data_IF_667207778670
#
_entry.id   IF_667207778670
#
_cell.length_a   1.000
_cell.length_b   1.000
_cell.length_c   1.000
_cell.angle_alpha   90.00
_cell.angle_beta   90.00
_cell.angle_gamma   90.00
#
_symmetry.space_group_name_H-M   'P 1'
#
loop_
_entity.id
_entity.type
_entity.pdbx_description
1 polymer ?
#
# COMPACT_ATOMS: atom_id res chain seq x y z
N UNK A 1 26.07 50.91 13.81
CA UNK A 1 25.78 49.48 14.41
C UNK A 1 24.63 48.95 15.10
N UNK A 2 23.98 48.03 14.74
CA UNK A 2 24.58 46.79 13.52
C UNK A 2 23.33 46.30 13.97
N UNK A 3 21.85 46.26 12.92
CA UNK A 3 20.80 45.82 12.81
C UNK A 3 20.84 43.92 12.28
N UNK A 4 21.12 43.21 12.88
CA UNK A 4 20.93 41.93 12.34
C UNK A 4 19.35 41.20 13.12
N UNK A 5 18.44 40.21 12.38
CA UNK A 5 17.60 39.42 13.17
C UNK A 5 16.21 39.71 13.29
N UNK A 6 15.67 39.96 11.57
CA UNK A 6 14.50 39.52 11.57
C UNK A 6 14.42 38.60 10.26
N UNK A 7 14.55 37.19 10.81
CA UNK A 7 14.50 35.85 10.01
C UNK A 7 13.63 35.09 10.36
N UNK A 8 12.41 34.96 9.86
CA UNK A 8 11.57 33.57 9.53
C UNK A 8 11.13 33.25 11.02
N UNK A 9 9.59 33.71 11.05
CA UNK A 9 8.49 33.11 11.77
C UNK A 9 7.76 33.32 10.65
N UNK A 10 7.69 32.16 10.19
CA UNK A 10 6.32 31.70 8.61
C UNK A 10 5.55 31.30 9.41
N UNK A 11 4.25 31.64 10.11
CA UNK A 11 3.60 30.92 11.00
C UNK A 11 2.59 30.02 9.99
N UNK A 12 2.81 28.94 10.33
CA UNK A 12 2.48 27.86 9.87
C UNK A 12 1.12 28.19 10.00
N UNK A 13 -0.12 28.33 10.43
CA UNK A 13 -1.44 28.60 10.38
C UNK A 13 -2.19 27.43 9.86
N UNK A 14 -2.25 26.33 10.47
CA UNK A 14 -3.15 25.47 10.94
C UNK A 14 -4.34 26.36 10.47
N UNK A 15 -4.91 26.74 9.57
CA UNK A 15 -6.24 27.05 9.57
C UNK A 15 -7.00 25.65 9.71
N UNK A 16 -6.94 25.05 10.50
CA UNK A 16 -8.59 24.22 10.69
C UNK A 16 -9.71 24.47 9.67
N UNK A 17 -9.80 24.54 8.31
CA UNK A 17 -10.49 25.12 7.68
C UNK A 17 -11.84 24.06 7.90
N UNK A 18 -13.07 24.10 8.84
CA UNK A 18 -14.18 24.08 8.91
C UNK A 18 -15.10 24.40 7.57
N UNK A 19 -14.43 24.23 6.75
CA UNK A 19 -15.42 23.64 5.56
C UNK A 19 -16.83 22.59 6.19
N UNK A 20 -17.40 23.35 6.57
CA UNK A 20 -19.11 22.71 6.98
C UNK A 20 -19.50 22.90 5.63
N UNK A 21 -19.05 22.58 4.26
CA UNK A 21 -20.10 22.10 3.35
C UNK A 21 -21.13 20.46 3.88
N UNK A 22 -22.71 21.34 3.98
CA UNK A 22 -23.52 20.08 3.46
C UNK A 22 -23.31 19.21 2.65
N UNK A 23 -22.61 18.26 2.36
CA UNK A 23 -22.43 16.92 1.56
C UNK A 23 -23.56 16.29 1.54
N UNK A 24 -24.54 16.46 1.48
CA UNK A 24 -25.91 15.74 2.14
C UNK A 24 -26.03 14.17 0.91
N UNK A 25 -24.97 14.08 1.43
CA UNK A 25 -25.14 12.13 0.83
C UNK A 25 -24.25 11.20 2.22
N UNK A 26 -25.21 11.02 3.41
CA UNK A 26 -25.16 10.55 3.69
C UNK A 26 -25.10 8.92 3.86
N UNK A 27 -23.71 8.34 3.60
CA UNK A 27 -23.01 7.56 2.85
C UNK A 27 -23.47 6.41 3.91
N UNK A 28 -24.27 5.66 4.05
CA UNK A 28 -24.36 4.82 5.17
C UNK A 28 -22.82 3.64 5.08
N UNK A 29 -22.53 3.41 4.32
CA UNK A 29 -21.55 2.37 3.87
C UNK A 29 -19.86 2.84 3.61
N UNK A 30 -18.97 2.43 3.85
CA UNK A 30 -17.61 2.71 3.74
C UNK A 30 -17.34 2.57 1.97
N UNK A 31 -16.46 3.23 1.72
CA UNK A 31 -16.27 3.86 -0.04
C UNK A 31 -14.98 3.71 0.15
N UNK A 32 -14.61 2.97 -1.25
CA UNK A 32 -13.10 2.62 -1.41
C UNK A 32 -13.03 3.21 -2.65
N UNK A 33 -12.25 4.63 -3.10
CA UNK A 33 -11.96 5.00 -4.24
C UNK A 33 -10.47 4.32 -4.81
N UNK A 34 -10.26 3.35 -5.80
CA UNK A 34 -9.05 2.54 -5.76
C UNK A 34 -9.23 2.42 -7.50
N UNK A 35 -7.59 2.35 -7.81
CA UNK A 35 -7.41 2.00 -9.04
C UNK A 35 -6.77 0.72 -9.15
N UNK A 36 -7.81 0.32 -10.45
CA UNK A 36 -7.60 -1.04 -10.56
C UNK A 36 -6.09 -1.82 -10.91
N UNK A 37 -5.49 -0.94 -11.66
CA UNK A 37 -4.00 -1.38 -11.67
C UNK A 37 -2.90 -0.71 -10.70
N UNK A 38 -3.24 0.10 -9.20
CA UNK A 38 -2.28 0.18 -8.66
C UNK A 38 -1.92 -0.21 -7.48
N UNK A 39 -0.50 -0.98 -7.36
CA UNK A 39 -0.09 -1.43 -6.20
C UNK A 39 -0.76 -0.87 -4.39
N UNK A 40 -0.95 0.44 -4.49
CA UNK A 40 -1.30 0.76 -3.56
C UNK A 40 -2.92 0.83 -2.84
N UNK A 41 -3.45 0.70 -4.37
CA UNK A 41 -5.07 0.48 -4.17
C UNK A 41 -5.11 -1.03 -3.66
N UNK A 42 -4.43 -1.83 -4.57
CA UNK A 42 -4.10 -3.39 -4.20
C UNK A 42 -3.96 -3.30 -2.68
N UNK A 43 -3.51 -2.86 -2.09
CA UNK A 43 -2.84 -3.14 -0.62
C UNK A 43 -3.99 -3.20 -0.05
N UNK A 44 -4.61 -1.90 0.04
CA UNK A 44 -6.25 -1.60 0.65
C UNK A 44 -7.11 -2.88 0.05
N UNK A 45 -7.43 -3.55 -0.96
CA UNK A 45 -8.19 -4.40 -1.34
C UNK A 45 -7.38 -5.68 -0.37
N UNK A 46 -6.55 -6.22 -0.52
CA UNK A 46 -5.74 -7.31 0.07
C UNK A 46 -6.30 -7.27 1.44
N UNK A 47 -6.24 -6.07 2.85
CA UNK A 47 -6.55 -5.94 3.86
C UNK A 47 -7.99 -6.06 4.28
N UNK A 48 -8.88 -5.30 3.05
CA UNK A 48 -10.53 -5.71 3.06
C UNK A 48 -10.78 -7.31 2.60
N UNK A 49 -9.89 -7.84 2.24
CA UNK A 49 -10.33 -9.32 2.11
C UNK A 49 -9.91 -10.06 3.18
N UNK A 50 -8.83 -9.60 3.45
CA UNK A 50 -8.37 -10.54 4.67
C UNK A 50 -9.33 -10.55 6.17
N UNK A 51 -10.35 -9.49 5.85
CA UNK A 51 -10.92 -8.73 7.29
C UNK A 51 -12.59 -8.93 6.74
N UNK A 52 -12.85 -9.33 5.95
CA UNK A 52 -13.99 -10.33 5.33
C UNK A 52 -15.00 -9.09 5.54
N UNK A 53 -14.11 -7.73 5.05
CA UNK A 53 -15.03 -6.85 5.25
C UNK A 53 -15.84 -6.49 3.52
N UNK A 54 -17.12 -5.88 3.11
CA UNK A 54 -17.61 -5.94 2.55
C UNK A 54 -18.24 -4.22 2.12
N UNK A 55 -16.95 -3.42 0.96
CA UNK A 55 -17.15 -2.28 0.82
C UNK A 55 -17.63 -1.64 -0.31
N UNK A 56 -18.14 -0.53 -0.70
CA UNK A 56 -18.17 -0.38 -1.86
C UNK A 56 -16.96 0.27 -2.62
N UNK A 57 -16.49 -0.82 -4.02
CA UNK A 57 -15.14 -0.10 -4.39
C UNK A 57 -15.44 0.13 -5.77
N UNK A 58 -15.01 1.69 -6.21
CA UNK A 58 -15.65 2.63 -6.71
C UNK A 58 -14.00 2.30 -7.58
N UNK A 59 -13.83 1.67 -8.54
CA UNK A 59 -12.88 2.12 -9.79
C UNK A 59 -12.63 3.29 -10.38
N UNK A 60 -11.65 3.91 -10.35
CA UNK A 60 -11.40 5.24 -10.41
C UNK A 60 -10.02 5.07 -11.44
N UNK A 61 -9.18 5.08 -12.40
CA UNK A 61 -8.60 5.72 -12.88
C UNK A 61 -7.24 6.87 -11.98
N UNK A 62 -5.88 6.78 -12.20
CA UNK A 62 -5.34 7.64 -10.93
C UNK A 62 -5.59 8.75 -11.98
N UNK A 63 -5.70 8.97 -13.42
CA UNK A 63 -6.06 10.10 -14.67
C UNK A 63 -7.12 11.00 -14.17
N UNK A 64 -7.73 10.12 -13.96
CA UNK A 64 -9.82 10.32 -14.02
C UNK A 64 -10.11 10.70 -12.40
N UNK A 65 -9.47 11.62 -11.81
CA UNK A 65 -9.65 11.80 -10.23
C UNK A 65 -10.86 12.57 -10.60
N UNK A 66 -12.33 12.52 -9.83
CA UNK A 66 -13.54 13.11 -9.42
C UNK A 66 -13.31 14.25 -8.59
N UNK A 67 -14.54 14.91 -9.02
CA UNK A 67 -13.99 16.49 -7.74
C UNK A 67 -14.82 15.45 -6.39
N UNK A 68 -15.51 14.76 -6.22
CA UNK A 68 -15.54 13.79 -4.83
C UNK A 68 -14.64 13.13 -3.97
N UNK A 69 -13.68 12.90 -5.53
CA UNK A 69 -11.98 12.66 -4.57
C UNK A 69 -11.33 13.39 -3.98
N UNK A 70 -11.57 14.76 -4.45
CA UNK A 70 -10.75 15.72 -4.51
C UNK A 70 -11.39 16.50 -3.16
N UNK A 71 -12.59 16.26 -3.13
CA UNK A 71 -13.31 17.14 -1.82
C UNK A 71 -12.99 16.09 -0.53
N UNK A 72 -12.70 14.99 -0.73
CA UNK A 72 -12.32 13.95 0.30
C UNK A 72 -10.78 13.87 0.56
N UNK A 73 -10.54 14.12 -0.72
CA UNK A 73 -8.60 14.12 -0.30
C UNK A 73 -8.14 15.07 -1.28
N UNK A 74 -7.41 16.19 -0.82
CA UNK A 74 -7.23 17.17 -1.54
C UNK A 74 -5.61 17.07 -2.62
N UNK A 75 -5.24 16.35 -2.28
CA UNK A 75 -4.31 15.52 -2.71
C UNK A 75 -4.60 14.99 -4.26
N UNK A 76 -5.73 14.32 -4.60
CA UNK A 76 -6.35 13.51 -5.94
C UNK A 76 -5.74 12.29 -6.19
N UNK A 77 -4.98 11.93 -4.99
CA UNK A 77 -4.15 10.45 -4.80
C UNK A 77 -5.17 9.01 -4.60
N UNK A 78 -4.97 8.46 -5.37
CA UNK A 78 -5.49 6.66 -4.79
C UNK A 78 -4.56 5.78 -4.03
N UNK A 79 -5.10 5.15 -3.34
CA UNK A 79 -6.65 4.69 -2.41
C UNK A 79 -7.06 6.55 -1.68
N UNK A 80 -8.39 6.07 -2.00
CA UNK A 80 -8.94 7.33 -1.13
C UNK A 80 -10.28 6.47 0.04
N UNK A 81 -10.25 6.39 0.77
CA UNK A 81 -11.11 5.18 1.68
C UNK A 81 -11.70 7.12 2.42
N UNK A 82 -13.64 6.61 2.32
CA UNK A 82 -14.24 7.34 2.61
C UNK A 82 -14.99 6.41 3.63
N UNK A 83 -15.32 6.55 5.06
CA UNK A 83 -16.08 6.05 6.17
C UNK A 83 -16.85 7.00 6.85
N UNK A 84 -17.97 7.09 6.52
CA UNK A 84 -19.19 8.20 6.81
C UNK A 84 -18.25 9.81 7.20
N UNK A 85 -18.20 10.34 8.01
CA UNK A 85 -17.72 11.70 7.87
C UNK A 85 -16.53 11.52 8.13
N UNK A 86 -15.54 10.44 7.53
CA UNK A 86 -13.36 10.86 8.29
C UNK A 86 -13.45 10.25 6.59
N UNK A 87 -12.33 10.99 6.19
CA UNK A 87 -11.92 10.49 4.68
C UNK A 87 -10.37 10.15 5.06
N UNK A 88 -9.93 9.48 4.63
CA UNK A 88 -8.78 9.05 4.66
C UNK A 88 -7.83 8.49 2.85
N UNK A 89 -7.11 8.64 3.14
CA UNK A 89 -5.97 8.97 1.84
C UNK A 89 -3.88 8.52 2.81
N UNK A 90 -3.85 7.66 1.39
CA UNK A 90 -2.27 7.22 1.71
C UNK A 90 -2.48 5.63 2.24
N UNK A 91 -1.92 4.82 1.24
CA UNK A 91 -2.44 3.49 1.59
C UNK A 91 -2.43 2.70 2.89
N UNK A 92 -1.18 3.15 3.34
CA UNK A 92 -0.24 2.56 5.09
C UNK A 92 -1.51 3.13 6.06
N UNK A 93 -2.12 4.40 5.81
CA UNK A 93 -3.08 4.80 6.39
C UNK A 93 -4.23 4.38 6.62
N UNK A 94 -4.76 4.14 5.62
CA UNK A 94 -5.95 3.23 5.16
C UNK A 94 -5.99 1.89 6.11
N UNK A 95 -4.40 1.26 5.85
CA UNK A 95 -4.69 -0.18 6.25
C UNK A 95 -4.40 -0.44 7.45
N UNK A 96 -3.80 0.46 7.87
CA UNK A 96 -3.97 0.47 9.87
C UNK A 96 -5.08 0.88 10.41
N UNK A 97 -5.94 1.77 9.93
CA UNK A 97 -7.25 1.78 10.16
C UNK A 97 -8.02 1.11 10.19
N UNK A 98 -8.38 0.13 9.21
CA UNK A 98 -8.98 -1.00 7.97
C UNK A 98 -8.74 -2.33 10.11
N UNK A 99 -7.60 -2.23 9.77
CA UNK A 99 -6.56 -3.56 11.05
C UNK A 99 -7.15 -2.81 12.25
N UNK A 100 -7.26 -1.35 12.73
CA UNK A 100 -8.07 -1.66 14.21
C UNK A 100 -9.28 -0.91 13.90
N UNK A 101 -10.21 -0.56 13.31
CA UNK A 101 -11.71 -0.70 13.08
C UNK A 101 -12.28 -2.34 13.05
N UNK A 102 -11.62 -3.34 12.26
CA UNK A 102 -11.69 -4.30 12.12
C UNK A 102 -10.88 -5.35 12.84
N UNK A 103 -10.90 -5.89 14.34
CA UNK A 103 -9.64 -6.13 15.03
C UNK A 103 -9.10 -7.52 14.46
N UNK A 104 -10.27 -8.29 14.10
CA UNK A 104 -10.19 -9.67 13.76
C UNK A 104 -10.39 -10.08 12.33
N UNK A 105 -9.34 -10.83 11.82
CA UNK A 105 -8.11 -11.34 12.15
C UNK A 105 -7.04 -10.14 12.21
N UNK A 106 -6.12 -10.06 13.39
CA UNK A 106 -5.14 -9.02 13.45
C UNK A 106 -4.17 -9.30 12.49
N UNK A 107 -3.77 -7.86 11.46
CA UNK A 107 -2.37 -7.79 10.70
C UNK A 107 -1.55 -7.19 11.27
N UNK A 108 -1.83 -6.69 12.37
CA UNK A 108 -0.33 -6.43 13.11
C UNK A 108 0.16 -7.03 14.37
N UNK A 109 1.12 -7.15 14.78
CA UNK A 109 1.61 -7.70 15.79
C UNK A 109 1.35 -7.22 16.93
N UNK A 110 0.82 -7.85 17.85
CA UNK A 110 0.15 -6.83 19.82
C UNK A 110 1.64 -6.58 20.03
N UNK A 111 2.27 -6.86 20.06
CA UNK A 111 3.89 -6.20 21.19
C UNK A 111 4.16 -5.12 20.18
N UNK A 112 4.16 -4.19 21.23
CA UNK A 112 4.78 -2.68 20.93
C UNK A 112 6.33 -2.75 19.71
N UNK A 113 7.35 -3.75 20.35
CA UNK A 113 8.44 -3.80 19.68
C UNK A 113 8.24 -4.26 18.08
N UNK A 114 7.22 -5.29 18.12
CA UNK A 114 7.38 -5.75 16.45
C UNK A 114 6.35 -5.35 15.66
N UNK A 115 5.38 -4.30 16.59
CA UNK A 115 4.76 -3.36 16.14
C UNK A 115 5.50 -2.28 14.61
N UNK A 116 6.80 -2.02 16.14
CA UNK A 116 7.24 -0.55 15.56
C UNK A 116 8.04 -1.33 14.04
N UNK A 117 8.95 -2.31 14.17
CA UNK A 117 9.32 -3.25 13.42
C UNK A 117 8.59 -3.30 12.19
N UNK A 118 7.34 -3.57 11.91
CA UNK A 118 6.37 -4.28 10.97
C UNK A 118 6.52 -2.90 10.15
N UNK A 119 5.88 -1.49 11.13
CA UNK A 119 6.00 0.09 10.55
C UNK A 119 7.30 0.07 9.82
N UNK A 120 8.69 0.36 10.17
CA UNK A 120 9.38 0.11 10.04
C UNK A 120 9.98 -0.23 7.97
N UNK A 121 9.45 -1.69 8.15
CA UNK A 121 9.66 -2.87 6.97
C UNK A 121 8.63 -1.87 5.97
N UNK A 122 7.23 -1.88 6.19
CA UNK A 122 6.26 -1.20 5.65
C UNK A 122 6.92 0.12 5.27
N UNK A 123 7.68 1.36 5.51
CA UNK A 123 8.44 2.46 5.35
C UNK A 123 9.18 2.28 4.63
N UNK A 124 10.85 1.16 4.82
CA UNK A 124 11.40 0.88 3.52
C UNK A 124 10.74 0.45 2.09
N UNK A 125 9.95 -0.71 2.46
CA UNK A 125 9.38 -1.52 1.50
C UNK A 125 8.93 -0.28 0.59
N UNK A 126 8.11 1.14 0.72
CA UNK A 126 7.71 1.92 0.34
C UNK A 126 8.89 3.31 -0.42
N UNK A 127 10.09 3.44 0.29
CA UNK A 127 11.07 4.35 0.38
C UNK A 127 12.12 3.65 -0.68
N UNK A 128 12.64 2.39 -0.78
CA UNK A 128 13.12 1.90 -1.07
C UNK A 128 12.61 0.95 -2.42
N UNK A 129 11.87 0.91 -2.41
CA UNK A 129 11.26 -0.59 -3.30
C UNK A 129 10.56 0.52 -4.18
N UNK A 130 9.19 1.28 -4.23
CA UNK A 130 8.62 1.21 -4.74
C UNK A 130 9.09 2.47 -5.42
N UNK A 131 9.87 3.60 -4.51
CA UNK A 131 10.29 4.55 -5.50
C UNK A 131 11.06 4.56 -6.89
N UNK A 132 10.80 3.02 -6.93
CA UNK A 132 11.89 3.01 -7.91
C UNK A 132 10.64 2.51 -9.05
N UNK A 133 9.96 2.62 -8.97
CA UNK A 133 8.93 1.99 -10.10
C UNK A 133 8.63 3.05 -10.91
N UNK A 134 8.32 4.48 -10.76
CA UNK A 134 7.87 5.29 -11.48
C UNK A 134 9.91 5.41 -12.69
N UNK A 135 10.63 4.90 -12.17
CA UNK A 135 12.25 5.16 -13.29
C UNK A 135 12.08 4.02 -13.95
N UNK A 136 11.37 3.28 -13.49
CA UNK A 136 10.97 1.57 -14.15
C UNK A 136 10.00 2.03 -15.17
N UNK A 137 8.96 2.35 -14.65
CA UNK A 137 8.07 2.96 -15.72
C UNK A 137 7.68 3.72 -16.50
N UNK A 138 8.41 5.07 -16.11
CA UNK A 138 8.47 6.48 -17.00
C UNK A 138 10.18 6.27 -17.81
N UNK A 139 10.76 5.86 -17.36
CA UNK A 139 12.17 6.20 -18.08
C UNK A 139 12.82 5.04 -18.61
N UNK A 140 12.07 3.75 -18.01
CA UNK A 140 13.02 2.54 -18.63
C UNK A 140 13.83 2.14 -18.17
N UNK A 141 14.12 2.22 -17.40
CA UNK A 141 15.64 2.09 -16.28
C UNK A 141 15.64 0.75 -16.36
N UNK A 142 16.71 0.52 -16.65
CA UNK A 142 17.26 -0.95 -15.79
C UNK A 142 18.25 -1.31 -14.81
N UNK A 143 18.74 -0.21 -14.58
CA UNK A 143 19.25 0.25 -13.43
C UNK A 143 18.36 0.51 -12.02
N UNK A 144 17.44 0.75 -12.15
CA UNK A 144 16.24 0.33 -10.85
C UNK A 144 15.31 -0.62 -11.56
N UNK A 145 15.31 -1.62 -12.44
CA UNK A 145 15.53 -2.55 -12.53
C UNK A 145 16.00 -3.84 -11.35
N UNK A 146 17.32 -3.42 -12.19
CA UNK A 146 18.86 -4.38 -11.38
C UNK A 146 18.74 -4.00 -10.00
N UNK A 147 18.33 -2.73 -9.55
CA UNK A 147 18.41 -2.05 -7.73
C UNK A 147 17.59 -2.95 -7.17
N UNK A 148 16.07 -2.99 -7.90
CA UNK A 148 14.72 -3.71 -7.00
C UNK A 148 14.86 -5.19 -7.32
N UNK A 149 15.42 -5.46 -8.21
CA UNK A 149 15.78 -7.38 -8.11
C UNK A 149 16.62 -7.31 -6.50
N UNK A 150 17.71 -7.21 -7.16
CA UNK A 150 18.91 -7.28 -6.12
C UNK A 150 18.45 -6.78 -4.68
N UNK A 151 18.06 -5.98 -4.41
CA UNK A 151 17.20 -5.80 -3.12
C UNK A 151 16.02 -6.85 -2.59
N UNK A 152 15.17 -7.39 -3.52
CA UNK A 152 14.09 -8.26 -3.20
C UNK A 152 15.15 -9.59 -3.05
N UNK A 153 16.34 -9.86 -3.99
CA UNK A 153 16.86 -11.02 -3.81
C UNK A 153 17.63 -11.18 -2.67
N UNK A 154 18.05 -10.08 -1.86
CA UNK A 154 18.80 -9.77 -0.29
C UNK A 154 18.27 -10.18 0.54
N UNK A 155 17.01 -10.18 0.49
CA UNK A 155 15.67 -10.38 1.82
C UNK A 155 15.25 -12.11 1.60
N UNK A 156 15.59 -12.60 0.02
CA UNK A 156 15.33 -14.31 0.15
C UNK A 156 15.37 -15.01 1.44
N UNK A 157 16.22 -14.69 2.58
CA UNK A 157 16.41 -15.55 4.01
C UNK A 157 15.92 -15.20 4.87
N UNK A 158 15.12 -14.35 4.70
CA UNK A 158 14.01 -14.05 5.52
C UNK A 158 13.30 -14.67 5.87
N UNK A 159 12.43 -15.32 4.62
CA UNK A 159 11.30 -16.24 4.64
C UNK A 159 12.18 -18.31 4.91
N UNK A 160 13.38 -18.14 5.22
CA UNK A 160 13.69 -19.22 5.53
C UNK A 160 13.08 -19.94 7.04
N UNK A 161 12.75 -19.31 7.95
CA UNK A 161 12.56 -19.37 8.99
C UNK A 161 10.71 -19.54 9.05
N UNK A 162 10.44 -18.46 8.81
CA UNK A 162 8.87 -17.89 8.76
C UNK A 162 7.95 -17.95 7.48
N UNK A 163 6.79 -18.69 7.67
CA UNK A 163 6.23 -18.55 6.15
C UNK A 163 5.85 -17.30 6.10
N UNK A 164 5.46 -16.21 6.66
CA UNK A 164 5.17 -14.76 6.00
C UNK A 164 6.71 -14.14 6.58
N UNK A 165 6.36 -12.59 6.42
CA UNK A 165 7.51 -12.01 6.21
C UNK A 165 8.01 -11.16 8.00
N UNK A 166 9.02 -12.55 8.18
CA UNK A 166 8.98 -12.36 9.76
C UNK A 166 8.01 -12.59 10.86
N UNK A 167 6.91 -13.36 10.23
CA UNK A 167 5.87 -13.44 11.09
C UNK A 167 5.95 -15.21 10.79
N UNK A 168 4.81 -15.72 12.12
CA UNK A 168 3.99 -17.09 11.74
C UNK A 168 2.71 -16.67 10.70
N UNK A 169 2.32 -15.60 11.06
CA UNK A 169 1.21 -15.10 10.33
C UNK A 169 1.31 -14.00 9.52
N UNK A 170 -0.15 -13.64 8.22
CA UNK A 170 0.05 -12.90 7.53
C UNK A 170 -0.12 -11.77 8.35
N UNK A 171 0.38 -10.25 7.70
CA UNK A 171 0.60 -9.28 8.11
C UNK A 171 0.03 -8.43 7.36
N UNK A 172 0.34 -6.94 7.50
CA UNK A 172 0.20 -5.86 6.99
C UNK A 172 1.41 -5.41 5.82
N UNK A 173 2.93 -6.29 6.82
CA UNK A 173 4.07 -5.85 5.27
C UNK A 173 3.83 -6.76 4.47
N UNK A 174 3.16 -7.97 4.32
CA UNK A 174 2.68 -8.75 3.57
C UNK A 174 1.74 -8.21 2.89
N UNK A 175 1.06 -7.88 3.23
CA UNK A 175 0.04 -6.97 2.25
C UNK A 175 0.64 -5.56 1.60
N UNK A 176 1.74 -5.06 2.17
CA UNK A 176 2.66 -4.68 1.31
C UNK A 176 3.31 -4.82 0.34
N UNK A 177 4.12 -5.70 0.36
CA UNK A 177 5.17 -6.43 -0.57
C UNK A 177 4.12 -7.38 -1.59
N UNK A 178 3.37 -7.69 -1.04
CA UNK A 178 2.44 -9.00 -1.98
C UNK A 178 2.35 -8.18 -3.68
N UNK A 179 1.64 -7.13 -3.66
CA UNK A 179 1.11 -6.34 -4.94
C UNK A 179 2.58 -6.10 -5.53
N UNK A 180 3.39 -5.83 -4.83
CA UNK A 180 4.56 -5.35 -5.33
C UNK A 180 5.57 -6.77 -6.65
N UNK A 181 5.30 -7.60 -5.67
CA UNK A 181 5.87 -9.15 -6.14
C UNK A 181 5.29 -9.49 -7.03
N UNK A 182 3.98 -9.19 -7.25
CA UNK A 182 2.92 -9.71 -8.51
C UNK A 182 3.06 -9.08 -9.29
N UNK A 183 3.16 -7.62 -9.36
CA UNK A 183 3.57 -7.05 -10.70
C UNK A 183 5.03 -7.37 -11.29
N UNK A 184 6.10 -8.02 -10.78
CA UNK A 184 7.55 -8.32 -11.00
C UNK A 184 7.30 -8.55 -12.55
N UNK A 185 6.34 -9.42 -13.22
CA UNK A 185 6.61 -9.54 -14.62
C UNK A 185 6.35 -8.46 -15.57
N UNK A 186 5.43 -7.28 -15.02
CA UNK A 186 4.96 -6.21 -15.43
C UNK A 186 6.12 -5.21 -15.42
N UNK A 187 7.30 -5.11 -14.58
CA UNK A 187 8.43 -4.65 -14.77
C UNK A 187 9.30 -5.54 -15.44
N UNK A 188 9.33 -6.77 -16.25
CA UNK A 188 10.53 -6.68 -16.94
C UNK A 188 11.51 -7.46 -15.94
N UNK A 189 10.86 -8.03 -14.66
CA UNK A 189 12.19 -8.41 -13.60
C UNK A 189 11.52 -9.79 -13.20
N UNK A 190 12.46 -10.95 -13.64
CA UNK A 190 12.85 -12.16 -13.35
C UNK A 190 13.45 -12.67 -12.42
N UNK A 191 13.11 -13.58 -10.89
CA UNK A 191 13.58 -13.39 -9.85
C UNK A 191 14.80 -15.10 -10.42
N UNK A 192 15.60 -14.98 -9.12
CA UNK A 192 16.71 -16.43 -10.41
C UNK A 192 16.22 -17.37 -9.80
N UNK A 193 16.47 -18.33 -10.04
CA UNK A 193 15.48 -19.83 -9.63
C UNK A 193 16.67 -20.88 -9.02
N UNK A 194 17.47 -20.42 -7.74
CA UNK A 194 18.35 -20.97 -7.40
C UNK A 194 17.74 -21.58 -6.15
N UNK A 195 19.42 -21.85 -5.19
CA UNK A 195 19.11 -22.42 -3.84
C UNK A 195 18.68 -20.96 -2.44
N UNK A 196 19.01 -19.86 -3.10
CA UNK A 196 18.87 -18.99 -2.08
C UNK A 196 17.83 -18.01 -2.51
N UNK A 197 17.02 -18.27 -3.51
CA UNK A 197 15.76 -17.41 -3.93
C UNK A 197 14.63 -18.38 -3.51
N UNK A 198 15.04 -19.45 -3.43
CA UNK A 198 13.68 -20.90 -3.21
C UNK A 198 12.55 -20.08 -2.39
N UNK A 199 13.24 -19.69 -1.19
CA UNK A 199 12.11 -19.51 0.07
C UNK A 199 11.29 -17.98 0.06
N UNK A 200 11.99 -17.46 -0.72
CA UNK A 200 11.13 -16.36 -1.53
C UNK A 200 9.99 -16.76 -2.67
N UNK A 201 10.55 -17.46 -3.43
CA UNK A 201 9.57 -17.54 -4.59
C UNK A 201 8.50 -18.79 -3.75
N UNK A 202 8.89 -19.61 -2.82
CA UNK A 202 7.89 -20.12 -2.07
C UNK A 202 6.94 -19.56 -1.06
N UNK A 203 7.55 -17.99 -0.42
CA UNK A 203 6.80 -17.09 -0.08
C UNK A 203 5.58 -16.55 -1.05
N UNK A 204 6.45 -16.61 -2.37
CA UNK A 204 5.33 -15.78 -3.37
C UNK A 204 4.17 -16.74 -3.62
N UNK A 205 4.40 -18.18 -3.97
CA UNK A 205 3.13 -19.14 -4.16
C UNK A 205 2.40 -18.90 -2.74
N UNK A 206 2.66 -19.26 -2.21
CA UNK A 206 1.60 -19.32 -0.61
C UNK A 206 1.17 -18.02 -0.39
N UNK A 207 1.74 -16.83 -0.85
CA UNK A 207 0.92 -15.14 -0.95
C UNK A 207 -0.30 -15.30 -1.35
N UNK A 208 0.40 -15.23 -3.25
CA UNK A 208 -0.53 -15.82 -4.23
C UNK A 208 -1.64 -17.06 -4.25
N UNK A 209 -1.57 -17.61 -3.45
CA UNK A 209 -2.50 -18.57 -3.33
C UNK A 209 -3.49 -18.01 -2.28
N UNK A 210 -3.40 -17.50 -1.63
CA UNK A 210 -4.82 -16.97 -0.07
C UNK A 210 -5.71 -16.46 -1.11
N UNK A 211 -6.82 -16.68 -0.61
CA UNK A 211 -8.24 -16.80 -1.15
C UNK A 211 -8.40 -15.12 -0.68
N UNK A 212 -7.91 -14.15 0.34
CA UNK A 212 -8.23 -12.84 0.38
C UNK A 212 -7.28 -11.89 -0.82
N UNK A 213 -6.41 -13.06 -1.24
CA UNK A 213 -4.91 -12.09 -1.98
C UNK A 213 -6.22 -12.63 -3.50
N UNK A 214 -6.43 -13.86 -4.20
CA UNK A 214 -6.96 -13.80 -5.09
C UNK A 214 -8.51 -12.84 -5.26
N UNK A 215 -9.38 -12.83 -4.27
CA UNK A 215 -10.48 -12.32 -4.20
C UNK A 215 -9.87 -10.58 -4.53
N UNK A 216 -8.87 -10.14 -3.84
CA UNK A 216 -8.42 -8.20 -3.97
C UNK A 216 -8.34 -8.30 -5.39
N UNK A 217 -7.87 -9.03 -6.12
CA UNK A 217 -7.43 -8.57 -7.72
C UNK A 217 -8.09 -8.10 -8.68
N UNK A 218 -8.23 -7.32 -9.13
CA UNK A 218 -8.54 -6.14 -10.27
C UNK A 218 -8.91 -7.24 -11.46
N UNK A 219 -9.42 -7.89 -12.41
CA UNK A 219 -9.15 -7.80 -13.90
C UNK A 219 -7.76 -7.73 -14.40
N UNK A 220 -7.63 -6.43 -14.36
CA UNK A 220 -5.96 -5.62 -14.95
C UNK A 220 -5.29 -6.95 -14.70
N UNK A 221 -5.16 -6.86 -13.03
CA UNK A 221 -4.25 -7.53 -11.91
C UNK A 221 -3.94 -9.09 -12.44
N UNK A 222 -5.20 -9.46 -12.75
CA UNK A 222 -5.07 -10.90 -13.24
C UNK A 222 -4.20 -11.00 -14.83
N UNK A 223 -4.73 -10.54 -15.44
CA UNK A 223 -3.82 -10.23 -16.99
C UNK A 223 -2.35 -10.23 -16.65
N UNK A 224 -1.39 -9.49 -15.16
CA UNK A 224 -0.28 -9.80 -15.54
C UNK A 224 0.25 -11.03 -15.21
N UNK A 225 0.13 -11.86 -14.62
CA UNK A 225 0.63 -13.57 -14.57
C UNK A 225 -0.67 -14.63 -15.50
N UNK A 226 -2.07 -13.96 -16.26
CA UNK A 226 -2.19 -15.03 -17.01
C UNK A 226 -1.12 -15.55 -18.14
#
# INVERSE_FOLDING_TARGET
MGSIGKAFTKNLNFTLINIKREVNVRRSSMTLFSDPNCQFSHRVRIVLAEKGVTVEIENTETDCVTDEILEANPYGTLPTLVDRDLALYKSTVIMEYLDERFPHPPLLPVYPVSRAESRLWIYRIERDWCSLIPKIEVQDSDEARTELRDSIVSIASIFDEMPYFMSEEFTLVDCCLAPLLWRLPSYSISLPKDRQTKPLLSYMDRVFERDAFQCSLSDLEREIRA
#
